data_IF_412002773316
#
_entry.id   IF_412002773316
#
_cell.length_a   1.000
_cell.length_b   1.000
_cell.length_c   1.000
_cell.angle_alpha   90.00
_cell.angle_beta   90.00
_cell.angle_gamma   90.00
#
_symmetry.space_group_name_H-M   'P 1'
#
loop_
_entity.id
_entity.type
_entity.pdbx_description
1 polymer ?
#
# COMPACT_ATOMS: atom_id res chain seq x y z
N UNK A 1 -104.31 13.74 -6.38
CA UNK A 1 -102.94 13.21 -5.54
C UNK A 1 -102.31 12.76 -6.80
N UNK A 2 -102.65 12.65 -8.01
CA UNK A 2 -102.07 12.08 -9.00
C UNK A 2 -100.59 13.06 -9.44
N UNK A 3 -100.71 14.39 -9.84
CA UNK A 3 -99.25 15.01 -9.70
C UNK A 3 -97.81 14.36 -8.73
N UNK A 4 -98.00 14.18 -7.87
CA UNK A 4 -96.74 14.11 -6.83
C UNK A 4 -96.42 12.53 -7.27
N UNK A 5 -96.89 11.56 -7.48
CA UNK A 5 -96.78 10.27 -7.77
C UNK A 5 -95.63 10.10 -9.24
N UNK A 6 -96.57 10.33 -10.58
CA UNK A 6 -95.81 11.04 -11.48
C UNK A 6 -94.25 11.49 -11.30
N UNK A 7 -94.35 12.59 -10.56
CA UNK A 7 -92.92 13.25 -10.12
C UNK A 7 -91.94 12.05 -10.16
N UNK A 8 -92.62 11.35 -8.69
CA UNK A 8 -91.66 10.64 -7.87
C UNK A 8 -91.42 9.58 -9.44
N UNK A 9 -91.87 9.07 -9.95
CA UNK A 9 -91.41 8.10 -11.14
C UNK A 9 -90.95 9.08 -11.96
N UNK A 10 -90.69 9.66 -12.65
CA UNK A 10 -89.96 10.43 -13.76
C UNK A 10 -88.74 10.76 -13.08
N UNK A 11 -88.86 11.11 -11.70
CA UNK A 11 -87.40 11.43 -11.03
C UNK A 11 -86.62 9.80 -10.64
N UNK A 12 -87.25 8.80 -10.36
CA UNK A 12 -86.66 7.53 -10.26
C UNK A 12 -86.26 6.92 -11.47
N UNK A 13 -87.17 7.15 -12.68
CA UNK A 13 -86.30 6.46 -14.02
C UNK A 13 -85.22 7.56 -14.75
N UNK A 14 -85.21 8.95 -14.32
CA UNK A 14 -83.73 10.03 -14.59
C UNK A 14 -83.12 9.20 -13.37
N UNK A 15 -82.85 8.62 -12.20
CA UNK A 15 -82.23 8.31 -11.20
C UNK A 15 -81.56 6.71 -11.65
N UNK A 16 -82.59 5.74 -12.22
CA UNK A 16 -82.17 4.86 -12.81
C UNK A 16 -81.74 4.62 -14.26
N UNK A 17 -81.28 5.89 -15.03
CA UNK A 17 -81.07 5.96 -16.15
C UNK A 17 -79.39 6.48 -15.75
N UNK A 18 -79.21 7.33 -15.07
CA UNK A 18 -77.98 8.01 -14.68
C UNK A 18 -77.50 7.01 -13.77
N UNK A 19 -77.86 6.08 -13.02
CA UNK A 19 -77.00 5.01 -12.73
C UNK A 19 -76.62 3.72 -13.42
N UNK A 20 -77.08 3.41 -14.92
CA UNK A 20 -76.83 2.64 -15.94
C UNK A 20 -75.55 3.20 -16.30
N UNK A 21 -75.78 4.86 -16.84
CA UNK A 21 -74.61 5.08 -17.45
C UNK A 21 -73.71 5.55 -16.03
N UNK A 22 -73.66 6.01 -15.23
CA UNK A 22 -72.33 5.69 -14.59
C UNK A 22 -72.13 4.09 -14.35
N UNK A 23 -72.51 3.15 -14.21
CA UNK A 23 -72.24 1.64 -14.17
C UNK A 23 -71.68 1.71 -15.54
N UNK A 24 -72.27 2.03 -16.57
CA UNK A 24 -71.05 1.95 -18.21
C UNK A 24 -70.21 2.68 -18.12
N UNK A 25 -69.66 3.66 -17.27
CA UNK A 25 -68.46 4.44 -16.90
C UNK A 25 -67.46 3.92 -16.37
N UNK A 26 -68.20 3.53 -15.15
CA UNK A 26 -67.27 2.50 -13.91
C UNK A 26 -66.54 0.91 -14.98
N UNK A 27 -67.61 0.57 -15.49
CA UNK A 27 -66.93 -0.77 -16.35
C UNK A 27 -65.91 -0.32 -17.61
N UNK A 28 -66.13 0.80 -18.03
CA UNK A 28 -65.12 1.38 -19.35
C UNK A 28 -63.51 1.54 -18.32
N UNK A 29 -63.76 2.11 -17.26
CA UNK A 29 -62.36 2.49 -16.40
C UNK A 29 -62.58 1.29 -15.84
N UNK A 30 -62.55 0.42 -15.17
CA UNK A 30 -62.22 -1.15 -14.84
C UNK A 30 -61.25 -0.98 -16.24
N UNK A 31 -62.11 -1.49 -17.24
CA UNK A 31 -61.46 -2.20 -18.56
C UNK A 31 -60.15 -1.49 -18.32
N UNK A 32 -60.18 0.39 -18.83
CA UNK A 32 -58.91 0.85 -18.88
C UNK A 32 -57.69 0.82 -17.92
N UNK A 33 -58.74 0.56 -16.78
CA UNK A 33 -57.22 0.27 -15.80
C UNK A 33 -56.68 -1.11 -15.29
N UNK A 34 -57.45 -1.92 -16.05
CA UNK A 34 -56.67 -3.38 -16.06
C UNK A 34 -56.25 -3.17 -17.99
N UNK A 35 -56.03 -2.41 -18.70
CA UNK A 35 -55.42 -2.60 -19.73
C UNK A 35 -54.04 -2.03 -19.41
N UNK A 36 -54.23 -0.82 -18.80
CA UNK A 36 -53.39 -0.06 -18.40
C UNK A 36 -52.40 -0.57 -17.16
N UNK A 37 -52.70 -2.17 -16.35
CA UNK A 37 -52.04 -2.68 -15.42
C UNK A 37 -51.35 -3.87 -16.23
N UNK A 38 -52.07 -4.26 -17.56
CA UNK A 38 -51.63 -5.23 -18.21
C UNK A 38 -50.60 -4.56 -19.10
N UNK A 39 -50.38 -3.28 -19.91
CA UNK A 39 -49.50 -2.37 -20.30
C UNK A 39 -48.34 -2.47 -19.41
N UNK A 40 -48.65 -1.73 -18.08
CA UNK A 40 -47.07 -1.63 -17.33
C UNK A 40 -46.93 -3.15 -16.86
N UNK A 41 -47.58 -4.27 -17.20
CA UNK A 41 -46.50 -5.08 -16.20
C UNK A 41 -45.75 -5.99 -17.89
N UNK A 42 -46.44 -5.65 -18.77
CA UNK A 42 -45.57 -6.07 -20.08
C UNK A 42 -44.34 -5.12 -20.28
N UNK A 43 -44.04 -3.56 -19.83
CA UNK A 43 -43.43 -2.81 -19.89
C UNK A 43 -42.23 -2.99 -18.27
N UNK A 44 -42.55 -3.71 -17.90
CA UNK A 44 -42.04 -3.91 -16.87
C UNK A 44 -40.87 -5.02 -16.94
N UNK A 45 -41.59 -6.08 -17.28
CA UNK A 45 -41.16 -7.32 -18.14
C UNK A 45 -40.15 -7.04 -18.90
N UNK A 46 -40.18 -6.31 -20.37
CA UNK A 46 -39.04 -5.52 -20.65
C UNK A 46 -38.21 -5.28 -20.44
N UNK A 47 -38.61 -3.95 -19.33
CA UNK A 47 -37.07 -3.08 -18.46
C UNK A 47 -36.59 -4.96 -17.74
N UNK A 48 -36.79 -5.82 -17.49
CA UNK A 48 -36.06 -6.94 -16.83
C UNK A 48 -35.35 -7.50 -17.38
N UNK A 49 -36.14 -7.85 -18.70
CA UNK A 49 -35.25 -8.28 -19.44
C UNK A 49 -33.88 -7.77 -20.25
N UNK A 50 -34.02 -6.06 -20.05
CA UNK A 50 -33.30 -5.38 -20.95
C UNK A 50 -32.21 -5.34 -19.27
N UNK A 51 -32.28 -5.01 -18.08
CA UNK A 51 -31.33 -5.16 -17.14
C UNK A 51 -30.47 -6.05 -16.59
N UNK A 52 -31.14 -7.50 -16.87
CA UNK A 52 -30.58 -8.78 -17.08
C UNK A 52 -29.61 -9.10 -18.38
N UNK A 53 -30.00 -8.46 -19.37
CA UNK A 53 -29.15 -8.59 -20.71
C UNK A 53 -27.94 -7.47 -20.11
N UNK A 54 -28.13 -6.17 -19.74
CA UNK A 54 -27.06 -5.96 -19.15
C UNK A 54 -26.34 -5.94 -18.24
N UNK A 55 -26.48 -6.82 -16.97
CA UNK A 55 -26.10 -7.40 -16.16
C UNK A 55 -25.32 -8.42 -16.92
N UNK A 56 -25.60 -9.39 -17.66
CA UNK A 56 -25.20 -10.72 -18.13
C UNK A 56 -23.69 -9.82 -19.00
N UNK A 57 -24.16 -8.97 -19.79
CA UNK A 57 -22.85 -7.85 -20.81
C UNK A 57 -21.92 -7.56 -19.49
N UNK A 58 -22.18 -6.77 -18.69
CA UNK A 58 -21.20 -6.54 -17.64
C UNK A 58 -20.43 -7.37 -17.03
N UNK A 59 -20.80 -8.74 -16.51
CA UNK A 59 -20.14 -9.69 -15.96
C UNK A 59 -19.25 -10.31 -16.85
N UNK A 60 -19.84 -10.21 -18.22
CA UNK A 60 -19.13 -10.89 -19.97
C UNK A 60 -17.74 -10.00 -19.79
N UNK A 61 -18.13 -8.64 -19.64
CA UNK A 61 -16.99 -7.25 -19.87
C UNK A 61 -15.94 -7.72 -18.26
N UNK A 62 -16.37 -8.37 -17.65
CA UNK A 62 -15.32 -8.41 -16.33
C UNK A 62 -14.94 -9.64 -16.30
N UNK A 63 -15.28 -11.09 -16.96
CA UNK A 63 -14.48 -11.81 -17.28
C UNK A 63 -13.90 -11.51 -18.32
N UNK A 64 -13.77 -10.51 -19.31
CA UNK A 64 -12.64 -10.28 -20.45
C UNK A 64 -11.71 -9.28 -20.00
N UNK A 65 -11.75 -8.32 -18.80
CA UNK A 65 -10.99 -7.67 -18.47
C UNK A 65 -10.04 -8.39 -17.87
N UNK A 66 -10.79 -9.27 -16.32
CA UNK A 66 -9.64 -10.52 -15.68
C UNK A 66 -8.92 -11.04 -16.27
N UNK A 67 -9.31 -11.93 -17.74
CA UNK A 67 -8.43 -12.34 -18.92
C UNK A 67 -7.78 -11.97 -19.07
N UNK A 68 -7.97 -10.78 -19.77
CA UNK A 68 -6.80 -9.72 -19.93
C UNK A 68 -5.94 -9.34 -19.44
N UNK A 69 -6.37 -9.03 -18.04
CA UNK A 69 -5.52 -7.81 -16.80
C UNK A 69 -4.39 -9.50 -16.76
N UNK A 70 -5.08 -10.88 -16.82
CA UNK A 70 -4.16 -12.07 -16.16
C UNK A 70 -3.11 -12.65 -17.83
N UNK A 71 -3.40 -12.34 -18.85
CA UNK A 71 -2.57 -12.36 -20.45
C UNK A 71 -1.61 -10.68 -20.01
N UNK A 72 -2.12 -10.05 -19.89
CA UNK A 72 -0.76 -8.71 -19.70
C UNK A 72 0.22 -8.91 -18.60
N UNK A 73 -0.50 -9.42 -17.56
CA UNK A 73 0.65 -10.22 -16.49
C UNK A 73 1.50 -11.58 -16.90
N UNK A 74 0.77 -12.30 -17.67
CA UNK A 74 1.72 -13.33 -18.06
C UNK A 74 3.02 -12.92 -19.10
N UNK A 75 2.51 -11.62 -19.81
CA UNK A 75 3.58 -11.34 -20.72
C UNK A 75 4.68 -10.40 -20.19
N UNK A 76 3.90 -9.60 -19.57
CA UNK A 76 4.97 -8.07 -18.37
C UNK A 76 5.95 -9.18 -17.30
N UNK A 77 7.08 -8.18 -17.39
CA UNK A 77 7.82 -9.29 -16.77
C UNK A 77 7.57 -8.29 -15.35
N UNK A 78 7.80 -8.96 -14.51
CA UNK A 78 6.62 -8.61 -12.98
C UNK A 78 7.60 -7.65 -12.42
N UNK A 79 7.46 -6.79 -12.26
CA UNK A 79 7.59 -5.49 -11.55
C UNK A 79 9.33 -5.71 -10.79
N UNK A 80 9.16 -6.70 -9.83
CA UNK A 80 9.63 -7.40 -8.71
C UNK A 80 10.84 -7.47 -9.74
N UNK A 81 10.90 -7.73 -10.81
CA UNK A 81 12.21 -8.63 -11.43
C UNK A 81 12.63 -7.42 -12.70
N UNK A 82 11.82 -6.48 -13.06
CA UNK A 82 12.12 -5.20 -13.56
C UNK A 82 13.08 -4.59 -12.89
N UNK A 83 12.75 -3.93 -11.72
CA UNK A 83 13.41 -3.49 -10.43
C UNK A 83 15.18 -3.65 -9.89
N UNK A 84 14.90 -5.19 -10.27
CA UNK A 84 15.50 -5.84 -9.87
C UNK A 84 17.31 -6.13 -10.70
N UNK A 85 16.54 -6.50 -11.93
CA UNK A 85 17.44 -6.06 -13.32
C UNK A 85 18.08 -4.97 -13.36
N UNK A 86 17.68 -3.80 -12.90
CA UNK A 86 17.87 -2.30 -13.09
C UNK A 86 18.72 -2.09 -11.80
N UNK A 87 18.57 -2.48 -10.60
CA UNK A 87 19.29 -2.38 -9.51
C UNK A 87 20.11 -3.22 -8.58
N UNK A 88 19.97 -4.33 -8.76
CA UNK A 88 20.62 -5.41 -7.78
C UNK A 88 22.00 -4.65 -7.61
N UNK A 89 22.70 -4.68 -8.56
CA UNK A 89 24.08 -4.70 -8.80
C UNK A 89 24.68 -3.46 -7.95
N UNK A 90 24.01 -1.97 -7.88
CA UNK A 90 23.82 -0.50 -6.78
C UNK A 90 23.64 -1.48 -5.47
N UNK A 91 22.71 -1.95 -5.46
CA UNK A 91 21.58 -2.44 -3.91
C UNK A 91 23.05 -3.33 -3.23
N UNK A 92 23.95 -4.16 -4.16
CA UNK A 92 24.85 -4.65 -3.84
C UNK A 92 26.44 -3.88 -3.18
N UNK A 93 26.14 -2.91 -3.93
CA UNK A 93 27.58 -2.05 -3.68
C UNK A 93 27.18 -1.27 -2.78
N UNK A 94 25.86 -0.59 -2.68
CA UNK A 94 25.71 0.35 -1.07
C UNK A 94 25.71 -0.57 0.21
N UNK A 95 25.91 -2.11 0.17
CA UNK A 95 25.86 -2.87 1.53
C UNK A 95 26.84 -4.17 1.19
N UNK A 96 28.11 -3.52 2.50
CA UNK A 96 29.37 -4.63 2.11
C UNK A 96 29.72 -4.20 3.11
N UNK A 97 30.24 -5.22 3.99
CA UNK A 97 30.56 -5.34 5.56
C UNK A 97 31.92 -4.42 5.45
N UNK A 98 33.20 -3.92 4.46
CA UNK A 98 34.41 -3.27 4.35
C UNK A 98 33.79 -1.67 4.01
N UNK A 99 32.52 -1.72 3.62
CA UNK A 99 32.33 -0.03 2.92
C UNK A 99 32.79 1.01 3.78
N UNK A 100 33.26 2.29 3.80
CA UNK A 100 34.01 2.82 4.63
C UNK A 100 33.35 4.36 4.13
N UNK A 101 33.48 5.38 5.20
CA UNK A 101 32.88 6.54 5.12
C UNK A 101 33.69 7.36 5.97
N UNK A 102 34.19 8.66 5.20
CA UNK A 102 35.13 9.55 6.08
C UNK A 102 34.78 11.03 6.27
N UNK A 103 33.23 11.51 6.22
CA UNK A 103 32.78 12.89 6.50
C UNK A 103 30.97 12.44 6.38
N UNK A 104 30.31 13.58 6.72
CA UNK A 104 29.20 13.79 6.43
C UNK A 104 28.66 13.65 4.85
N UNK A 105 29.19 14.63 4.21
CA UNK A 105 28.94 14.28 2.48
C UNK A 105 28.89 13.12 2.24
N UNK A 106 29.71 12.38 2.90
CA UNK A 106 29.75 10.75 1.99
C UNK A 106 28.42 10.42 2.77
N UNK A 107 28.24 9.80 3.92
CA UNK A 107 27.43 9.77 4.56
C UNK A 107 26.20 10.18 3.74
N UNK A 108 25.89 10.88 3.88
CA UNK A 108 24.61 11.98 3.70
C UNK A 108 24.18 11.39 1.68
N UNK A 109 25.18 11.43 1.20
CA UNK A 109 25.10 11.39 -0.23
C UNK A 109 24.79 9.75 -0.59
N UNK A 110 25.38 8.67 0.59
CA UNK A 110 24.93 6.98 0.50
C UNK A 110 23.59 7.21 0.83
N UNK A 111 23.39 7.78 1.73
CA UNK A 111 21.70 7.65 2.57
C UNK A 111 21.02 7.71 1.88
N UNK A 112 20.73 9.25 0.71
CA UNK A 112 20.02 9.58 -0.22
C UNK A 112 19.98 8.67 -1.32
N UNK A 113 21.05 8.20 -1.89
CA UNK A 113 20.85 7.38 -2.85
C UNK A 113 20.62 5.87 -2.46
N UNK A 114 20.52 5.17 -1.51
CA UNK A 114 19.97 4.50 -0.77
C UNK A 114 18.13 4.52 -0.68
N UNK A 115 17.75 6.21 -0.83
CA UNK A 115 16.39 6.16 -0.72
C UNK A 115 15.77 6.77 -1.48
N UNK A 116 16.40 6.36 -2.74
CA UNK A 116 16.05 6.73 -3.83
C UNK A 116 15.71 5.42 -4.54
N UNK A 117 16.41 4.38 -4.19
CA UNK A 117 16.58 3.13 -4.48
C UNK A 117 14.98 2.50 -3.14
N UNK A 118 14.98 2.74 -2.37
CA UNK A 118 14.04 2.44 -1.51
C UNK A 118 12.62 3.17 -1.46
N UNK A 119 12.58 3.72 -2.17
CA UNK A 119 11.16 4.56 -2.71
C UNK A 119 10.75 3.81 -3.87
N UNK A 120 11.50 3.48 -5.09
CA UNK A 120 11.12 2.88 -6.11
C UNK A 120 10.78 1.00 -5.69
N UNK A 121 11.78 0.62 -4.77
CA UNK A 121 11.07 -1.06 -3.99
C UNK A 121 9.99 -0.95 -3.12
N UNK A 122 9.49 0.54 -2.53
CA UNK A 122 8.33 0.38 -1.99
C UNK A 122 7.22 0.47 -3.10
N UNK A 123 7.25 1.19 -4.02
CA UNK A 123 6.07 1.23 -5.02
C UNK A 123 5.86 -0.05 -5.68
N UNK A 124 6.56 -1.09 -5.54
CA UNK A 124 6.50 -2.85 -5.96
C UNK A 124 5.56 -3.44 -4.59
N UNK A 125 4.53 -3.68 -5.28
CA UNK A 125 3.79 -4.52 -4.65
C UNK A 125 3.53 -5.96 -4.64
N UNK A 126 3.69 -6.73 -3.12
CA UNK A 126 4.55 -8.04 -2.92
C UNK A 126 3.51 -9.07 -4.45
N UNK A 127 2.83 -9.15 -4.99
CA UNK A 127 1.85 -9.27 -5.67
C UNK A 127 2.63 -9.59 -7.00
N UNK A 128 3.15 -8.13 -7.31
CA UNK A 128 4.15 -8.07 -8.35
C UNK A 128 5.25 -8.18 -8.29
N UNK A 129 5.96 -9.37 -6.87
CA UNK A 129 7.01 -10.28 -7.14
C UNK A 129 6.67 -11.81 -7.28
N UNK A 130 7.49 -12.45 -8.01
CA UNK A 130 7.71 -13.65 -7.94
C UNK A 130 7.39 -14.70 -6.91
N UNK A 131 6.70 -15.64 -6.64
CA UNK A 131 6.50 -16.13 -5.77
C UNK A 131 7.61 -16.94 -4.93
N UNK A 132 8.63 -17.52 -6.27
CA UNK A 132 10.35 -18.55 -5.70
C UNK A 132 11.12 -16.40 -4.94
N UNK A 133 11.25 -15.95 -5.38
CA UNK A 133 11.97 -14.94 -4.55
C UNK A 133 11.19 -13.84 -3.71
N UNK A 134 9.80 -14.07 -3.81
CA UNK A 134 9.21 -12.98 -2.64
C UNK A 134 9.08 -12.60 -1.54
N UNK A 135 10.06 -14.03 -0.80
CA UNK A 135 10.42 -13.94 0.79
C UNK A 135 11.63 -13.25 0.59
N UNK A 136 12.73 -13.62 -0.18
CA UNK A 136 13.99 -12.98 -0.04
C UNK A 136 14.22 -11.80 -0.64
N UNK A 137 13.31 -10.99 -1.39
CA UNK A 137 12.82 -9.72 -1.83
C UNK A 137 12.38 -9.42 -0.72
N UNK A 138 11.42 -9.72 0.17
CA UNK A 138 10.83 -8.50 1.32
C UNK A 138 12.17 -8.88 2.66
N UNK A 139 12.52 -9.82 2.68
CA UNK A 139 13.68 -9.82 3.46
C UNK A 139 14.89 -8.85 3.18
N UNK A 140 15.64 -8.76 1.72
CA UNK A 140 16.35 -8.36 1.58
C UNK A 140 15.81 -6.34 1.52
N UNK A 141 15.02 -6.05 1.14
CA UNK A 141 14.19 -4.88 1.48
C UNK A 141 14.13 -4.15 2.75
N UNK A 142 13.76 -4.87 4.07
CA UNK A 142 13.32 -4.71 5.25
C UNK A 142 14.79 -4.52 5.50
N UNK A 143 16.21 -5.22 5.25
CA UNK A 143 17.08 -5.15 5.76
C UNK A 143 18.17 -3.51 5.55
N UNK A 144 18.11 -3.87 3.83
CA UNK A 144 18.21 -2.09 3.40
C UNK A 144 17.58 -1.18 3.81
N UNK A 145 16.53 -1.33 4.13
CA UNK A 145 15.23 -0.01 4.89
C UNK A 145 16.12 0.08 6.67
N UNK A 146 16.39 -0.88 6.88
CA UNK A 146 16.78 -0.62 8.47
C UNK A 146 18.75 -0.18 8.28
N UNK A 147 19.46 -0.71 7.37
CA UNK A 147 20.28 -0.32 7.22
C UNK A 147 20.72 1.42 6.63
N UNK A 148 20.04 1.36 5.86
CA UNK A 148 20.02 3.01 5.69
C UNK A 148 19.58 3.75 6.56
N UNK A 149 19.14 3.70 7.40
CA UNK A 149 18.32 4.07 8.93
C UNK A 149 19.11 4.57 9.57
N UNK A 150 19.98 3.25 10.00
CA UNK A 150 21.04 2.85 11.00
C UNK A 150 22.41 3.51 10.64
N UNK A 151 22.52 3.67 9.26
CA UNK A 151 23.69 4.35 9.07
C UNK A 151 23.55 5.79 9.25
N UNK A 152 22.46 6.39 9.04
CA UNK A 152 22.48 8.12 9.09
C UNK A 152 22.27 8.37 10.75
N UNK A 153 21.31 7.69 11.49
CA UNK A 153 21.28 8.09 12.74
C UNK A 153 22.46 7.74 13.53
N UNK A 154 23.15 6.59 13.28
CA UNK A 154 24.44 6.18 13.74
C UNK A 154 25.56 7.43 13.94
N UNK A 155 25.71 8.02 12.21
CA UNK A 155 26.44 9.13 12.33
C UNK A 155 25.87 10.43 13.09
N UNK A 156 24.78 10.91 12.77
CA UNK A 156 24.29 11.96 13.75
C UNK A 156 24.33 11.85 15.17
N UNK A 157 24.01 10.34 15.53
CA UNK A 157 23.94 10.50 17.29
C UNK A 157 25.43 11.19 17.57
N UNK A 158 26.40 9.91 16.78
CA UNK A 158 28.20 10.26 17.35
C UNK A 158 28.24 11.63 17.04
N UNK A 159 27.95 12.41 15.90
CA UNK A 159 28.41 14.03 15.73
C UNK A 159 27.71 14.58 16.70
N UNK A 160 26.38 14.31 17.15
CA UNK A 160 25.92 15.37 18.36
C UNK A 160 26.49 14.92 19.83
N UNK A 161 26.97 13.58 19.77
CA UNK A 161 27.77 13.61 21.23
C UNK A 161 29.38 14.21 21.05
N UNK A 162 29.68 15.10 20.44
CA UNK A 162 30.94 15.80 20.39
C UNK A 162 30.82 17.23 20.73
N UNK A 163 29.94 17.51 20.88
CA UNK A 163 29.39 19.11 21.53
C UNK A 163 29.76 19.97 22.38
N UNK A 164 29.92 19.03 23.46
CA UNK A 164 30.56 19.64 24.73
C UNK A 164 31.94 19.26 25.32
N UNK A 165 32.69 19.16 24.05
CA UNK A 165 34.18 19.21 24.82
C UNK A 165 35.32 20.18 24.12
N UNK A 166 35.29 21.34 24.85
CA UNK A 166 36.68 21.97 24.52
C UNK A 166 38.19 21.41 24.45
N UNK A 167 38.26 20.35 24.07
CA UNK A 167 39.17 19.04 23.36
C UNK A 167 38.91 18.69 23.00
N UNK A 168 39.26 19.31 21.44
CA UNK A 168 39.52 18.94 20.11
C UNK A 168 40.45 17.58 20.13
N UNK A 169 39.76 16.36 20.21
CA UNK A 169 40.89 15.31 19.50
C UNK A 169 40.29 14.13 19.19
N UNK A 170 38.55 13.81 18.85
CA UNK A 170 38.60 12.37 18.33
C UNK A 170 37.57 12.27 17.13
N UNK A 171 36.45 13.49 16.97
CA UNK A 171 35.83 13.20 16.57
C UNK A 171 35.18 14.83 15.29
N UNK A 172 35.44 16.03 15.86
CA UNK A 172 35.31 17.22 15.67
C UNK A 172 34.24 17.74 14.65
N UNK A 173 34.78 16.86 13.37
CA UNK A 173 33.73 17.13 11.43
C UNK A 173 33.49 15.83 11.35
N UNK A 174 33.66 14.97 11.90
CA UNK A 174 32.60 13.56 11.51
C UNK A 174 33.22 12.85 10.66
N UNK A 175 34.61 12.31 11.15
CA UNK A 175 35.97 11.33 10.34
C UNK A 175 37.02 11.56 10.11
N UNK A 176 37.81 12.10 10.31
CA UNK A 176 39.15 12.62 9.72
C UNK A 176 39.54 11.48 9.35
N UNK A 177 39.60 9.95 9.65
CA UNK A 177 39.88 9.04 9.41
C UNK A 177 38.73 7.91 8.61
N UNK A 178 39.32 7.15 7.84
CA UNK A 178 37.76 6.16 7.34
C UNK A 178 38.06 5.55 7.87
N UNK A 179 36.23 4.90 8.38
CA UNK A 179 35.87 4.26 9.49
C UNK A 179 35.28 3.25 8.57
N UNK A 180 34.42 1.82 9.04
CA UNK A 180 34.11 0.91 8.14
C UNK A 180 32.81 1.65 8.76
N UNK A 181 31.49 1.20 7.97
CA UNK A 181 30.32 1.59 8.48
C UNK A 181 29.41 0.41 9.25
N UNK A 182 30.13 -0.35 9.09
CA UNK A 182 29.47 -1.55 10.62
C UNK A 182 30.43 -1.27 12.08
N UNK A 183 31.46 -0.76 11.89
CA UNK A 183 32.39 -0.43 12.87
C UNK A 183 31.96 1.06 13.81
N UNK A 184 31.26 2.09 12.48
CA UNK A 184 30.23 3.25 13.14
C UNK A 184 29.33 3.07 13.88
N UNK A 185 28.34 2.25 13.05
CA UNK A 185 26.63 1.82 13.82
C UNK A 185 27.13 1.29 15.28
N UNK A 186 27.98 -0.24 15.27
CA UNK A 186 28.43 -0.37 16.88
C UNK A 186 29.13 0.52 17.57
N UNK A 187 29.87 1.14 17.48
CA UNK A 187 30.05 2.13 18.51
C UNK A 187 29.34 3.29 18.70
N UNK A 188 28.28 3.73 17.79
CA UNK A 188 27.14 4.53 17.71
C UNK A 188 26.13 3.58 19.22
N UNK A 189 25.67 2.04 18.33
CA UNK A 189 24.92 1.58 19.33
C UNK A 189 25.37 1.06 21.09
N UNK A 190 27.27 1.11 21.34
CA UNK A 190 27.68 0.86 22.42
C UNK A 190 27.46 2.56 22.88
N UNK A 191 28.04 3.57 22.42
CA UNK A 191 27.80 4.59 23.00
C UNK A 191 26.94 4.97 23.68
N UNK A 192 25.38 4.60 23.10
CA UNK A 192 23.78 4.90 23.23
C UNK A 192 23.95 3.75 24.74
N UNK A 193 24.07 2.70 24.52
CA UNK A 193 23.80 1.84 25.75
C UNK A 193 25.09 2.29 27.07
N UNK A 194 26.01 3.04 27.10
CA UNK A 194 27.00 3.36 27.87
C UNK A 194 26.43 4.80 28.59
N UNK A 195 25.60 5.36 27.79
CA UNK A 195 24.95 6.66 28.64
C UNK A 195 24.08 6.79 29.61
N UNK A 196 24.07 7.31 30.52
CA UNK A 196 23.10 7.51 31.62
C UNK A 196 21.40 7.73 30.15
N UNK A 197 20.13 7.66 30.87
CA UNK A 197 18.92 8.24 29.75
C UNK A 197 19.39 9.82 30.06
N UNK A 198 19.17 10.37 31.16
CA UNK A 198 19.29 11.80 30.82
C UNK A 198 19.79 12.46 29.22
N UNK A 199 21.48 11.91 29.18
CA UNK A 199 21.94 12.01 28.48
C UNK A 199 21.36 12.22 26.79
N UNK A 200 20.42 10.89 26.49
CA UNK A 200 19.97 10.54 25.56
C UNK A 200 19.04 11.47 25.27
N UNK A 201 18.88 13.08 25.33
CA UNK A 201 17.86 13.38 24.52
C UNK A 201 18.15 14.01 23.29
N UNK A 202 18.93 13.77 23.43
CA UNK A 202 19.55 14.62 21.86
C UNK A 202 19.07 13.37 20.69
N UNK A 203 18.20 12.33 20.63
CA UNK A 203 18.29 11.27 19.75
C UNK A 203 16.51 10.69 20.02
N UNK A 204 15.71 10.55 19.23
CA UNK A 204 14.62 10.76 19.26
C UNK A 204 14.32 8.78 19.85
N UNK A 205 13.15 8.55 20.66
CA UNK A 205 12.96 7.57 21.55
C UNK A 205 12.98 6.28 20.44
N UNK A 206 12.45 6.33 19.16
CA UNK A 206 12.68 5.57 18.07
C UNK A 206 14.02 4.78 17.30
N UNK A 207 14.49 6.12 17.19
CA UNK A 207 16.13 5.98 16.55
C UNK A 207 16.88 5.21 18.01
N UNK A 208 16.79 5.79 19.21
CA UNK A 208 17.41 5.20 20.46
C UNK A 208 17.21 3.57 20.38
N UNK A 209 15.46 3.26 20.12
CA UNK A 209 15.36 1.96 20.26
C UNK A 209 15.47 0.91 19.24
N UNK A 210 15.90 1.82 17.85
CA UNK A 210 16.63 0.68 16.55
C UNK A 210 18.04 0.42 16.09
N UNK A 211 18.92 1.72 17.57
CA UNK A 211 20.22 1.23 17.96
C UNK A 211 20.36 0.33 18.76
N UNK A 212 19.59 0.54 19.80
CA UNK A 212 19.93 -0.26 20.58
C UNK A 212 19.37 -2.15 20.50
N UNK A 213 18.48 -2.05 19.30
CA UNK A 213 18.12 -3.17 19.04
C UNK A 213 19.65 -4.04 18.31
N UNK A 214 20.31 -3.34 17.78
CA UNK A 214 21.37 -3.43 17.01
C UNK A 214 22.89 -4.06 17.88
N UNK A 215 22.75 -3.44 19.32
CA UNK A 215 23.94 -3.96 20.19
C UNK A 215 23.48 -4.81 20.87
N UNK A 216 24.73 -5.45 20.70
CA UNK A 216 24.84 -7.14 21.42
C UNK A 216 26.20 -7.22 22.40
N UNK A 217 25.95 -6.94 23.53
CA UNK A 217 27.20 -6.58 24.92
C UNK A 217 28.55 -5.36 24.43
N UNK A 218 29.34 -6.07 23.38
CA UNK A 218 30.07 -5.23 23.30
C UNK A 218 30.25 -4.81 22.04
N UNK A 219 31.41 -3.72 21.47
CA UNK A 219 31.10 -3.35 19.70
C UNK A 219 31.81 -4.70 19.49
N UNK A 220 32.67 -5.22 19.30
CA UNK A 220 32.99 -6.22 18.73
C UNK A 220 31.62 -7.62 18.64
N UNK A 221 30.89 -8.09 19.32
CA UNK A 221 29.39 -9.18 19.45
C UNK A 221 28.87 -7.82 18.32
N UNK A 222 28.43 -7.06 18.53
CA UNK A 222 27.72 -5.99 17.49
C UNK A 222 28.14 -6.01 16.39
N UNK A 223 29.39 -5.69 16.09
CA UNK A 223 30.41 -6.09 14.77
C UNK A 223 30.08 -7.51 13.71
N UNK A 224 30.40 -8.24 14.68
CA UNK A 224 29.77 -9.62 13.92
C UNK A 224 28.39 -10.11 13.68
N UNK A 225 27.88 -9.84 14.48
CA UNK A 225 25.96 -9.57 14.05
C UNK A 225 25.71 -9.27 13.18
N UNK A 226 26.13 -7.87 12.75
CA UNK A 226 25.84 -6.81 11.85
C UNK A 226 26.30 -7.92 10.47
N UNK A 227 27.86 -7.98 10.42
CA UNK A 227 28.55 -8.81 9.43
C UNK A 227 27.55 -10.01 9.19
N UNK A 228 27.07 -10.71 9.76
CA UNK A 228 26.43 -12.15 9.72
C UNK A 228 24.80 -11.81 9.13
N UNK A 229 24.20 -10.31 9.10
CA UNK A 229 23.18 -10.16 8.81
C UNK A 229 23.33 -9.93 7.14
N UNK A 230 24.71 -8.69 7.07
CA UNK A 230 24.86 -8.64 5.74
C UNK A 230 25.51 -9.65 4.73
N UNK A 231 26.07 -10.99 5.41
CA UNK A 231 26.33 -12.15 4.55
C UNK A 231 24.80 -12.60 4.25
N UNK A 232 23.82 -12.62 5.42
CA UNK A 232 22.45 -13.01 5.06
C UNK A 232 21.75 -12.45 3.96
N UNK A 233 21.90 -10.83 3.30
CA UNK A 233 21.61 -10.27 2.86
C UNK A 233 22.16 -10.62 1.61
N UNK A 234 23.42 -10.53 1.47
CA UNK A 234 24.20 -11.07 0.07
C UNK A 234 23.86 -12.51 -0.26
N UNK A 235 23.61 -13.24 0.26
CA UNK A 235 22.99 -14.76 0.17
C UNK A 235 21.58 -14.48 -0.31
N UNK A 236 20.29 -13.39 0.20
CA UNK A 236 19.41 -13.66 -0.52
C UNK A 236 19.28 -12.60 -1.81
N UNK A 237 20.37 -11.67 -2.26
CA UNK A 237 20.43 -10.73 -3.41
C UNK A 237 21.28 -12.01 -4.42
N UNK A 238 21.91 -12.46 -3.97
CA UNK A 238 22.36 -14.41 -5.01
C UNK A 238 21.43 -14.98 -5.39
N UNK A 239 20.17 -15.32 -4.36
CA UNK A 239 19.13 -16.00 -4.52
C UNK A 239 18.16 -15.63 -5.83
N UNK A 240 18.25 -14.34 -5.68
CA UNK A 240 17.29 -13.12 -6.47
C UNK A 240 17.90 -13.15 -8.05
N UNK A 241 19.08 -12.69 -7.92
CA UNK A 241 20.17 -12.81 -8.98
C UNK A 241 20.37 -14.24 -10.20
N UNK A 242 20.10 -15.17 -9.20
CA UNK A 242 19.95 -17.15 -10.22
C UNK A 242 18.46 -16.62 -10.91
N UNK A 243 17.48 -15.86 -10.86
CA UNK A 243 16.12 -15.36 -11.56
C UNK A 243 16.16 -14.36 -12.68
N UNK A 244 17.26 -13.41 -12.35
CA UNK A 244 17.64 -12.29 -13.35
C UNK A 244 18.34 -12.98 -14.90
#
# INVERSE_FOLDING_TARGET
MLIPVLISLFLFHVESLERKDDLILQEQRLDKQEENQKQMQETFVEITNILDAQNTKQEKMGESLEKTALELRRIRLPKGLEFLYENIDRIEEYIQSDSRVQNTMNVVARHYAMGELLEKWREIELEEVPLKIRREFGNTRYFFEDYSKLLFISYNFLVSQEKDLEKKNIFAIGFNASIRIVDMIAMASEKLNSLPDENRKDISKEDSQLLSIYYNDSKEKTVEALEKRIENFHSNLFKMKEML
#
